data_IF_732891754832
#
_entry.id   IF_732891754832
#
_cell.length_a   1.000
_cell.length_b   1.000
_cell.length_c   1.000
_cell.angle_alpha   90.00
_cell.angle_beta   90.00
_cell.angle_gamma   90.00
#
_symmetry.space_group_name_H-M   'P 1'
#
loop_
_entity.id
_entity.type
_entity.pdbx_description
1 polymer ?
#
# COMPACT_ATOMS: atom_id res chain seq x y z
N UNK A 1 12.16 2.02 -13.13
CA UNK A 1 12.66 1.21 -12.27
C UNK A 1 11.45 0.85 -10.58
N UNK A 2 11.15 -0.66 -10.27
CA UNK A 2 10.26 -0.76 -9.57
C UNK A 2 11.07 -1.09 -8.67
N UNK A 3 11.04 -0.58 -7.03
CA UNK A 3 11.90 -0.93 -5.78
C UNK A 3 10.95 -1.36 -4.71
N UNK A 4 11.39 -2.65 -4.25
CA UNK A 4 10.23 -2.93 -3.18
C UNK A 4 10.97 -3.20 -2.06
N UNK A 5 9.99 -2.16 -1.06
CA UNK A 5 10.13 -1.92 0.83
C UNK A 5 10.63 -3.10 1.10
N UNK A 6 11.89 -3.16 1.94
CA UNK A 6 12.08 -4.29 2.74
C UNK A 6 11.65 -4.52 3.99
N UNK A 7 11.12 -3.50 4.96
CA UNK A 7 10.58 -3.36 6.42
C UNK A 7 9.45 -1.41 6.61
N UNK A 8 8.32 -2.07 6.75
CA UNK A 8 7.74 -0.56 7.05
C UNK A 8 7.22 -0.28 5.59
N UNK A 9 8.15 1.14 5.90
CA UNK A 9 7.74 2.38 4.96
C UNK A 9 8.17 3.39 5.36
N UNK A 10 8.28 4.18 6.26
CA UNK A 10 8.90 5.39 6.74
C UNK A 10 10.25 5.33 6.81
N UNK A 11 11.20 4.28 7.62
CA UNK A 11 12.43 3.96 8.17
C UNK A 11 13.62 3.27 6.83
N UNK A 12 12.73 2.81 5.99
CA UNK A 12 13.21 1.83 4.91
C UNK A 12 14.16 2.48 4.04
N UNK A 13 14.92 1.88 3.68
CA UNK A 13 16.61 3.24 2.94
C UNK A 13 15.64 2.85 1.28
N UNK A 14 15.09 2.44 1.11
CA UNK A 14 14.50 2.42 -0.37
C UNK A 14 13.10 3.81 -0.23
N UNK A 15 12.78 4.42 0.58
CA UNK A 15 11.90 6.04 1.14
C UNK A 15 12.53 6.73 0.61
N UNK A 16 14.23 6.87 0.47
CA UNK A 16 14.46 8.15 0.28
C UNK A 16 14.70 8.70 -1.42
N UNK A 17 13.85 7.54 -2.08
CA UNK A 17 13.30 7.67 -3.41
C UNK A 17 12.28 8.83 -3.79
N UNK A 18 12.47 9.57 -4.30
CA UNK A 18 10.96 10.44 -4.95
C UNK A 18 10.38 9.72 -6.14
N UNK A 19 9.32 8.48 -5.73
CA UNK A 19 8.58 7.55 -6.38
C UNK A 19 7.49 8.36 -7.05
N UNK A 20 7.67 8.20 -8.29
CA UNK A 20 6.08 8.76 -9.21
C UNK A 20 4.96 8.11 -9.06
N UNK A 21 4.95 6.79 -8.39
CA UNK A 21 3.70 5.86 -8.04
C UNK A 21 4.33 4.79 -6.65
N UNK A 22 3.18 5.03 -5.66
CA UNK A 22 3.56 3.77 -4.27
C UNK A 22 2.31 2.73 -4.78
N UNK A 23 2.81 1.89 -3.98
CA UNK A 23 1.91 0.77 -3.87
C UNK A 23 2.03 0.31 -2.64
N UNK A 24 0.51 0.32 -2.05
CA UNK A 24 0.53 -0.84 -0.76
C UNK A 24 -0.31 -2.07 -1.38
N UNK A 25 0.15 -2.81 -1.17
CA UNK A 25 -0.31 -4.52 -1.60
C UNK A 25 -1.25 -4.50 -0.38
N UNK A 26 -0.73 -4.51 1.25
CA UNK A 26 -1.33 -5.02 2.07
C UNK A 26 -1.10 -4.78 3.20
N UNK A 27 -1.97 -4.63 4.32
CA UNK A 27 -1.72 -4.24 5.51
C UNK A 27 -2.56 -5.06 7.07
N UNK A 28 -1.58 -6.37 7.75
CA UNK A 28 -1.85 -7.72 8.17
C UNK A 28 -0.73 -7.38 9.51
N UNK A 29 -0.51 -8.24 10.43
CA UNK A 29 -0.11 -8.30 11.86
C UNK A 29 1.15 -8.95 11.42
N UNK A 30 2.43 -8.19 10.94
CA UNK A 30 3.84 -8.32 10.06
C UNK A 30 4.48 -7.28 10.90
N UNK A 31 5.55 -8.40 11.22
CA UNK A 31 6.95 -7.83 11.98
C UNK A 31 6.38 -6.78 13.41
N UNK A 32 5.27 -7.01 14.00
CA UNK A 32 5.12 -5.81 14.96
C UNK A 32 6.35 -5.71 15.84
N UNK A 33 7.49 -6.54 16.15
CA UNK A 33 8.30 -5.27 17.05
C UNK A 33 8.86 -4.37 16.56
N UNK A 34 8.55 -4.26 15.12
CA UNK A 34 9.44 -2.95 14.77
C UNK A 34 8.11 -1.95 13.97
N UNK A 35 7.14 -2.60 14.10
CA UNK A 35 6.09 -1.84 12.89
C UNK A 35 4.99 -1.34 14.05
N UNK A 36 5.30 -1.68 15.61
CA UNK A 36 3.80 -1.90 16.03
C UNK A 36 2.70 -3.02 16.33
N UNK A 37 2.11 -3.28 16.98
CA UNK A 37 0.97 -4.27 17.84
C UNK A 37 -0.14 -4.67 16.91
N UNK A 38 -0.42 -3.27 16.38
CA UNK A 38 -1.81 -3.21 15.36
C UNK A 38 -2.37 -2.87 14.20
N UNK A 39 -2.99 -2.85 13.25
CA UNK A 39 -2.93 -2.52 12.28
C UNK A 39 -2.78 -1.21 11.91
N UNK A 40 -3.54 -0.21 12.83
CA UNK A 40 -3.04 1.29 12.49
C UNK A 40 -1.68 1.74 12.96
N UNK A 41 -0.91 1.55 13.63
CA UNK A 41 0.75 1.29 13.76
C UNK A 41 1.32 1.11 12.15
N UNK A 42 0.99 -0.14 12.15
CA UNK A 42 1.53 -0.81 10.49
C UNK A 42 0.97 -0.30 9.87
N UNK A 43 -0.03 0.43 9.31
CA UNK A 43 -0.70 0.94 7.95
C UNK A 43 -0.04 2.64 8.45
N UNK A 44 0.22 3.07 8.90
CA UNK A 44 1.12 4.14 9.48
C UNK A 44 2.66 4.09 9.07
N UNK A 45 3.18 3.45 9.46
CA UNK A 45 4.51 2.78 8.75
C UNK A 45 4.77 2.85 7.14
N UNK A 46 3.41 1.76 7.36
CA UNK A 46 3.69 1.78 5.66
C UNK A 46 3.65 2.65 4.64
N UNK A 47 2.72 3.58 4.94
CA UNK A 47 1.71 4.49 4.36
C UNK A 47 2.92 5.89 4.12
N UNK A 48 3.89 5.35 4.90
CA UNK A 48 4.91 6.97 5.32
C UNK A 48 6.02 6.68 3.87
N UNK A 49 5.34 5.78 3.06
CA UNK A 49 6.18 5.93 1.50
C UNK A 49 4.97 6.84 0.37
N UNK A 50 3.72 7.11 0.87
CA UNK A 50 3.18 7.91 -0.19
C UNK A 50 4.11 9.34 0.06
N UNK A 51 4.28 9.87 -1.49
CA UNK A 51 4.99 11.42 -1.87
C UNK A 51 3.78 12.09 -2.31
N UNK A 52 4.03 13.73 -1.74
CA UNK A 52 2.87 14.61 -1.55
C UNK A 52 1.99 14.80 -3.16
N UNK A 53 1.21 14.47 -3.63
CA UNK A 53 0.52 14.62 -5.33
C UNK A 53 0.75 13.50 -5.98
N UNK A 54 1.13 12.09 -5.27
CA UNK A 54 1.53 11.80 -6.24
C UNK A 54 0.47 10.30 -6.17
N UNK A 55 0.23 9.44 -7.43
CA UNK A 55 -0.69 8.86 -7.01
C UNK A 55 -0.53 7.65 -6.42
N UNK A 56 -1.46 6.57 -5.71
CA UNK A 56 -0.76 5.54 -4.59
C UNK A 56 -2.11 4.45 -5.33
N UNK A 57 -0.99 3.15 -4.90
CA UNK A 57 -2.54 2.02 -5.47
C UNK A 57 -2.50 1.22 -4.11
N UNK A 58 -3.83 0.81 -3.66
CA UNK A 58 -3.39 0.14 -2.89
C UNK A 58 -4.69 -0.89 -2.76
N UNK A 59 -3.62 -2.11 -2.85
CA UNK A 59 -4.42 -3.41 -2.90
C UNK A 59 -4.99 -4.21 -2.03
N UNK A 60 -5.52 -3.68 -0.96
CA UNK A 60 -6.32 -4.69 -0.33
C UNK A 60 -8.01 -3.82 -0.11
N UNK A 61 -8.87 -4.59 0.19
CA UNK A 61 -10.30 -4.22 0.32
C UNK A 61 -10.51 -2.90 1.13
N UNK A 62 -9.85 -3.60 2.14
CA UNK A 62 -9.85 -2.67 3.82
C UNK A 62 -8.59 -2.12 4.12
N UNK A 63 -8.04 -0.91 3.92
CA UNK A 63 -7.19 -0.44 5.05
C UNK A 63 -7.40 -0.05 6.29
N UNK A 64 -6.61 0.17 6.96
CA UNK A 64 -6.77 1.23 8.54
C UNK A 64 -6.70 2.39 8.22
N UNK A 65 -7.53 3.14 9.20
CA UNK A 65 -7.59 4.59 9.18
C UNK A 65 -6.63 5.71 9.01
N UNK A 66 -5.45 4.93 9.65
CA UNK A 66 -3.89 5.55 9.31
C UNK A 66 -3.49 5.53 7.76
N UNK A 67 -4.15 4.71 6.73
CA UNK A 67 -3.77 4.50 5.55
C UNK A 67 -4.30 5.84 5.32
N UNK A 68 -5.74 6.07 5.31
CA UNK A 68 -6.83 6.77 4.82
C UNK A 68 -6.27 8.53 5.14
N UNK A 69 -6.13 8.49 6.50
CA UNK A 69 -5.51 9.64 7.41
C UNK A 69 -4.27 10.05 6.34
N UNK A 70 -3.14 9.41 5.83
CA UNK A 70 -2.33 9.59 5.19
C UNK A 70 -2.34 10.03 3.80
N UNK A 71 -3.43 9.26 3.07
CA UNK A 71 -3.65 9.48 1.27
C UNK A 71 -4.17 11.15 1.71
N UNK A 72 -5.27 11.71 2.73
CA UNK A 72 -5.54 13.12 2.98
C UNK A 72 -3.98 13.70 2.94
N UNK A 73 -3.48 13.33 3.94
CA UNK A 73 -2.63 14.25 4.12
C UNK A 73 -1.50 14.56 3.04
N UNK A 74 -1.43 13.64 2.27
CA UNK A 74 -0.30 13.51 0.89
C UNK A 74 -1.32 14.20 -0.61
N UNK A 75 -2.66 14.61 0.20
CA UNK A 75 -3.69 14.61 -1.08
C UNK A 75 -2.94 13.48 -2.10
N UNK A 76 -2.89 12.71 -2.29
CA UNK A 76 -3.01 11.73 -3.44
C UNK A 76 -3.73 11.26 -4.47
N UNK A 77 -3.80 11.10 -5.82
CA UNK A 77 -4.95 10.56 -6.09
C UNK A 77 -4.60 9.07 -6.09
N UNK A 78 -6.00 8.25 -5.49
CA UNK A 78 -5.88 6.61 -4.94
C UNK A 78 -6.54 5.92 -6.12
N UNK A 79 -6.22 4.75 -6.16
CA UNK A 79 -6.96 3.54 -6.92
C UNK A 79 -7.31 2.88 -5.85
N UNK A 80 -7.51 1.85 -5.32
CA UNK A 80 -8.38 1.33 -4.91
C UNK A 80 -8.69 -0.21 -5.13
N UNK A 81 -8.14 -1.42 -5.19
CA UNK A 81 -8.88 -2.38 -5.32
C UNK A 81 -10.04 -2.66 -4.91
N UNK A 82 -11.28 -3.44 -5.94
CA UNK A 82 -12.78 -3.01 -5.63
C UNK A 82 -13.63 -1.55 -6.35
N UNK A 83 -12.68 -1.18 -6.64
CA UNK A 83 -13.19 0.19 -6.96
C UNK A 83 -12.82 0.81 -8.16
N UNK A 84 -11.60 0.94 -8.44
CA UNK A 84 -11.00 1.53 -9.21
C UNK A 84 -10.40 0.33 -10.76
N UNK A 85 -10.01 -0.41 -9.73
CA UNK A 85 -9.91 -1.34 -11.15
C UNK A 85 -10.04 -3.33 -9.64
N UNK A 86 -10.11 -4.61 -10.48
CA UNK A 86 -10.51 -5.33 -9.27
C UNK A 86 -9.61 -6.69 -10.21
N UNK A 87 -9.60 -7.78 -10.13
CA UNK A 87 -9.04 -8.89 -10.76
C UNK A 87 -9.82 -10.51 -9.65
N UNK A 88 -9.75 -11.59 -10.66
CA UNK A 88 -10.34 -12.42 -10.40
C UNK A 88 -9.11 -13.62 -10.76
N UNK A 89 -8.96 -14.61 -9.53
CA UNK A 89 -7.59 -15.48 -9.55
C UNK A 89 -8.35 -16.75 -9.72
N UNK A 90 -7.84 -18.04 -10.70
CA UNK A 90 -8.59 -19.17 -10.69
C UNK A 90 -7.39 -20.19 -10.37
N UNK A 91 -7.37 -20.86 -9.41
CA UNK A 91 -6.51 -21.07 -8.48
C UNK A 91 -6.10 -22.60 -9.43
N UNK A 92 -7.16 -23.08 -9.93
CA UNK A 92 -7.16 -24.07 -10.54
C UNK A 92 -6.27 -24.34 -12.05
N UNK A 93 -6.38 -23.18 -12.32
CA UNK A 93 -5.58 -22.74 -13.67
C UNK A 93 -4.31 -21.83 -13.68
N UNK A 94 -3.86 -21.46 -12.34
CA UNK A 94 -3.23 -20.55 -11.85
C UNK A 94 -3.03 -19.37 -12.94
N UNK A 95 -4.41 -18.65 -13.43
CA UNK A 95 -4.79 -17.99 -14.65
C UNK A 95 -5.38 -16.29 -13.80
N UNK A 96 -5.21 -15.32 -13.87
CA UNK A 96 -5.50 -14.19 -13.51
C UNK A 96 -5.84 -13.53 -14.72
N UNK A 97 -7.41 -13.13 -14.63
CA UNK A 97 -8.17 -12.21 -15.02
C UNK A 97 -8.99 -10.43 -14.63
N UNK A 98 -8.49 -9.83 -15.49
CA UNK A 98 -8.83 -8.16 -15.12
C UNK A 98 -9.69 -7.89 -15.77
N UNK A 99 -11.02 -7.92 -15.21
CA UNK A 99 -12.22 -7.19 -15.78
C UNK A 99 -12.28 -6.09 -16.10
N UNK A 100 -12.07 -4.96 -17.14
CA UNK A 100 -11.87 -4.06 -17.55
C UNK A 100 -13.65 -3.22 -17.50
#
# INVERSE_FOLDING_TARGET
MVLEIGLGGRLDPVNIVDSDIAILTNVELDHQDWLGEDRESIGKEKADIFKLHKPVIIGQHEVPNSVHEKILETKNQTFCVGKEFDYQVDDSNKKWTFPF
#
